data_IF_962593122006
#
_entry.id   IF_962593122006
#
_cell.length_a   1.000
_cell.length_b   1.000
_cell.length_c   1.000
_cell.angle_alpha   90.00
_cell.angle_beta   90.00
_cell.angle_gamma   90.00
#
_symmetry.space_group_name_H-M   'P 1'
#
loop_
_entity.id
_entity.type
_entity.pdbx_description
1 polymer ?
#
# COMPACT_ATOMS: atom_id res chain seq x y z
N UNK A 1 27.57 -1.84 -2.33
CA UNK A 1 26.77 -0.54 -1.89
C UNK A 1 26.17 -1.82 -1.40
N UNK A 2 25.83 -1.36 -0.07
CA UNK A 2 24.78 -1.84 1.17
C UNK A 2 23.40 -1.77 0.45
N UNK A 3 22.59 -2.66 -0.08
CA UNK A 3 21.29 -2.44 -0.74
C UNK A 3 20.37 -3.30 0.31
N UNK A 4 19.58 -1.95 0.41
CA UNK A 4 18.58 -2.19 1.52
C UNK A 4 17.48 -3.08 0.94
N UNK A 5 16.88 -3.98 1.83
CA UNK A 5 16.17 -4.80 1.27
C UNK A 5 14.15 -3.91 1.29
N UNK A 6 13.92 -4.83 0.40
CA UNK A 6 12.10 -3.62 -0.29
C UNK A 6 11.65 -5.17 0.01
N UNK A 7 10.48 -4.62 0.46
CA UNK A 7 9.67 -5.65 1.29
C UNK A 7 8.19 -4.90 0.55
N UNK A 8 7.21 -5.72 0.18
CA UNK A 8 5.65 -5.30 0.86
C UNK A 8 5.09 -5.54 2.04
N UNK A 9 4.32 -4.45 2.35
CA UNK A 9 4.16 -4.49 3.91
C UNK A 9 2.90 -5.03 4.00
N UNK A 10 1.84 -5.76 4.24
CA UNK A 10 0.57 -5.72 4.44
C UNK A 10 0.08 -5.40 5.95
N UNK A 11 -1.17 -4.95 6.54
CA UNK A 11 -1.42 -5.05 7.77
C UNK A 11 -2.83 -5.59 7.95
N UNK A 12 -2.69 -6.01 8.80
CA UNK A 12 -4.01 -6.84 9.07
C UNK A 12 -4.85 -6.54 9.79
N UNK A 13 -5.81 -6.50 9.20
CA UNK A 13 -6.76 -5.54 10.03
C UNK A 13 -7.74 -5.66 10.82
N UNK A 14 -7.20 -6.00 12.15
CA UNK A 14 -8.30 -6.19 13.45
C UNK A 14 -8.74 -4.70 13.86
N UNK A 15 -9.83 -4.65 13.86
CA UNK A 15 -10.66 -3.56 15.02
C UNK A 15 -11.81 -4.13 15.61
N UNK A 16 -11.49 -4.48 16.95
CA UNK A 16 -12.47 -3.97 17.93
C UNK A 16 -12.93 -2.90 17.96
N UNK A 17 -13.84 -2.47 18.21
CA UNK A 17 -14.52 -1.01 18.95
C UNK A 17 -15.80 -0.51 17.96
N UNK A 18 -16.54 -0.40 18.42
CA UNK A 18 -17.93 0.28 18.33
C UNK A 18 -18.15 1.99 19.06
N UNK A 19 -18.54 2.14 18.57
CA UNK A 19 -18.98 3.80 18.56
C UNK A 19 -19.24 4.80 17.04
N UNK A 20 -20.35 5.83 18.16
CA UNK A 20 -21.10 6.23 17.14
C UNK A 20 -20.99 7.84 15.93
N UNK A 21 -19.48 7.40 15.86
CA UNK A 21 -18.53 8.28 14.75
C UNK A 21 -18.69 7.66 13.22
N UNK A 22 -19.76 7.19 12.95
CA UNK A 22 -20.32 6.07 11.81
C UNK A 22 -20.54 6.10 10.44
N UNK A 23 -20.07 7.75 10.64
CA UNK A 23 -20.51 8.11 8.86
C UNK A 23 -19.42 7.64 7.58
N UNK A 24 -17.90 8.30 8.83
CA UNK A 24 -16.92 6.74 7.74
C UNK A 24 -16.90 5.41 7.41
N UNK A 25 -18.41 4.98 8.45
CA UNK A 25 -18.29 3.51 8.72
C UNK A 25 -19.26 2.86 7.36
N UNK A 26 -19.96 4.08 7.01
CA UNK A 26 -20.99 3.10 5.72
C UNK A 26 -19.92 3.37 4.42
N UNK A 27 -18.60 4.37 4.20
CA UNK A 27 -17.72 4.26 3.22
C UNK A 27 -16.96 2.87 3.67
N UNK A 28 -16.31 2.38 4.86
CA UNK A 28 -15.76 1.24 5.31
C UNK A 28 -16.99 0.21 5.46
N UNK A 29 -17.96 0.40 5.02
CA UNK A 29 -19.33 -1.02 4.78
C UNK A 29 -19.20 -1.13 3.11
N UNK A 30 -19.56 -0.08 2.34
CA UNK A 30 -19.03 -0.31 1.22
C UNK A 30 -17.76 -1.15 0.59
N UNK A 31 -16.57 -0.40 0.95
CA UNK A 31 -15.24 -1.15 0.85
C UNK A 31 -15.34 -2.80 1.52
N UNK A 32 -15.86 -2.50 2.60
CA UNK A 32 -16.03 -3.85 3.36
C UNK A 32 -16.92 -4.71 2.27
N UNK A 33 -17.87 -4.60 1.81
CA UNK A 33 -18.43 -5.25 1.05
C UNK A 33 -17.57 -5.88 -0.36
N UNK A 34 -16.73 -4.53 -1.06
CA UNK A 34 -16.11 -4.97 -1.98
C UNK A 34 -14.51 -5.48 -1.74
N UNK A 35 -14.10 -5.87 -0.36
CA UNK A 35 -12.76 -5.91 0.28
C UNK A 35 -13.07 -7.50 1.19
N UNK A 36 -14.41 -7.73 1.60
CA UNK A 36 -14.25 -8.62 2.61
C UNK A 36 -14.36 -9.85 1.72
N UNK A 37 -13.10 -10.45 1.13
CA UNK A 37 -12.80 -11.94 1.42
C UNK A 37 -11.07 -12.04 1.82
N UNK A 38 -10.18 -11.22 2.43
CA UNK A 38 -9.04 -10.98 2.71
C UNK A 38 -8.90 -10.76 4.27
N UNK A 39 -8.06 -10.48 4.50
CA UNK A 39 -7.22 -10.33 6.36
C UNK A 39 -6.72 -9.32 6.27
N UNK A 40 -6.14 -8.71 5.04
CA UNK A 40 -5.31 -7.25 4.95
C UNK A 40 -6.48 -6.19 4.63
N UNK A 41 -6.11 -5.09 5.04
CA UNK A 41 -6.73 -4.01 5.06
C UNK A 41 -5.79 -2.79 4.51
N UNK A 42 -4.37 -2.46 4.86
CA UNK A 42 -3.52 -1.44 4.22
C UNK A 42 -2.58 -2.26 3.55
N UNK A 43 -1.54 -1.45 2.76
CA UNK A 43 -0.62 -2.44 1.71
C UNK A 43 0.62 -1.21 2.03
N UNK A 44 1.39 -1.25 1.98
CA UNK A 44 2.85 -0.30 1.90
C UNK A 44 4.08 -0.69 1.31
N UNK A 45 4.74 -0.32 0.51
CA UNK A 45 6.14 -0.37 -0.17
C UNK A 45 7.34 -0.27 1.36
N UNK A 46 8.02 -0.89 1.86
CA UNK A 46 8.87 -0.71 2.53
C UNK A 46 10.55 -0.64 2.49
N UNK A 47 11.15 -0.12 2.66
CA UNK A 47 12.76 -0.37 2.72
C UNK A 47 13.34 -0.38 4.07
N UNK A 48 14.63 -1.55 4.05
CA UNK A 48 14.88 -1.94 5.28
C UNK A 48 16.34 -0.89 5.83
N UNK A 49 15.70 -0.12 6.69
CA UNK A 49 16.27 1.16 6.76
C UNK A 49 18.13 0.90 7.50
N UNK A 50 17.70 -0.26 8.47
CA UNK A 50 18.75 -0.62 9.25
C UNK A 50 19.39 -2.02 9.12
N UNK A 51 20.27 -2.24 8.87
CA UNK A 51 20.46 -4.25 8.83
C UNK A 51 20.30 -4.97 10.12
N UNK A 52 20.05 -4.02 11.63
CA UNK A 52 20.41 -4.56 12.64
C UNK A 52 18.86 -4.64 13.11
N UNK A 53 17.90 -2.99 13.20
CA UNK A 53 17.06 -2.79 13.29
C UNK A 53 15.76 -3.00 12.28
N UNK A 54 14.61 -3.19 12.66
CA UNK A 54 13.36 -3.64 12.53
C UNK A 54 12.55 -2.28 12.56
N UNK A 55 13.67 -1.66 11.56
CA UNK A 55 13.18 0.10 10.98
C UNK A 55 13.27 0.23 9.66
N UNK A 56 11.87 0.17 9.07
CA UNK A 56 11.32 0.60 7.73
C UNK A 56 11.11 2.05 7.32
N UNK A 57 11.80 2.85 5.93
CA UNK A 57 11.08 3.58 5.75
C UNK A 57 9.90 3.23 4.58
N UNK A 58 8.82 3.62 5.37
CA UNK A 58 7.75 3.12 4.54
C UNK A 58 7.08 4.02 3.80
N UNK A 59 6.86 3.94 2.64
CA UNK A 59 5.91 4.48 1.35
C UNK A 59 5.00 4.03 1.19
N UNK A 60 3.70 5.04 1.18
CA UNK A 60 2.12 4.72 0.93
C UNK A 60 1.68 6.06 0.98
N UNK A 61 0.12 5.97 0.20
CA UNK A 61 -0.83 6.49 0.59
C UNK A 61 -1.63 6.59 1.40
N UNK A 62 -2.43 7.91 2.36
CA UNK A 62 -3.19 7.89 3.68
C UNK A 62 -3.77 8.40 3.45
N UNK A 63 -4.75 8.31 3.10
CA UNK A 63 -6.67 9.24 3.99
C UNK A 63 -6.10 10.60 4.89
N UNK A 64 -5.12 9.89 5.76
CA UNK A 64 -4.70 10.47 7.83
C UNK A 64 -4.37 11.66 7.52
N UNK A 65 -2.91 11.58 6.50
CA UNK A 65 -2.06 12.44 6.07
C UNK A 65 -2.20 13.13 4.57
N UNK A 66 -3.71 12.72 4.38
CA UNK A 66 -3.94 14.19 3.58
C UNK A 66 -2.88 13.68 1.47
N UNK A 67 -2.32 12.81 2.07
CA UNK A 67 -1.17 12.08 0.52
C UNK A 67 -0.80 11.13 0.27
N UNK A 68 0.24 11.10 -0.44
CA UNK A 68 1.35 10.03 -0.61
C UNK A 68 2.20 10.83 0.27
N UNK A 69 2.50 9.70 1.56
CA UNK A 69 3.83 9.84 2.63
C UNK A 69 4.85 9.01 2.52
N UNK A 70 6.13 9.40 3.07
CA UNK A 70 7.24 8.89 3.56
C UNK A 70 7.18 8.67 5.51
N UNK A 71 7.59 7.50 6.01
CA UNK A 71 7.27 7.76 7.38
C UNK A 71 8.43 6.32 8.12
N UNK A 72 9.42 6.80 8.39
CA UNK A 72 10.08 5.81 9.47
C UNK A 72 9.55 5.35 10.66
N UNK A 73 9.29 3.82 10.68
CA UNK A 73 8.61 3.05 11.80
C UNK A 73 8.85 1.80 11.84
N UNK A 74 8.65 1.12 13.08
CA UNK A 74 8.87 -0.20 13.05
C UNK A 74 7.73 -1.33 12.82
N UNK A 75 7.82 -2.41 12.10
CA UNK A 75 6.96 -3.03 11.88
C UNK A 75 6.88 -4.23 12.69
N UNK A 76 6.20 -4.37 13.54
CA UNK A 76 6.04 -5.51 14.22
C UNK A 76 5.34 -6.58 14.08
N UNK A 77 5.60 -7.82 13.50
CA UNK A 77 5.25 -9.40 12.67
C UNK A 77 3.94 -9.87 13.21
N UNK A 78 3.40 -8.92 14.11
CA UNK A 78 2.18 -9.54 14.92
C UNK A 78 1.12 -8.38 13.83
N UNK A 79 1.34 -7.45 13.64
CA UNK A 79 0.38 -6.48 13.01
C UNK A 79 0.42 -6.49 11.53
N UNK A 80 1.67 -6.40 10.95
CA UNK A 80 2.78 -6.69 9.84
C UNK A 80 3.25 -8.23 9.11
N UNK A 81 2.65 -8.70 8.15
CA UNK A 81 3.14 -9.31 6.95
C UNK A 81 4.01 -8.57 5.93
N UNK A 82 5.27 -9.03 5.88
CA UNK A 82 6.62 -8.44 4.56
C UNK A 82 6.43 -9.66 3.91
N UNK A 83 6.41 -9.20 2.85
CA UNK A 83 6.67 -9.90 1.35
C UNK A 83 7.88 -9.34 0.44
N UNK A 84 8.86 -9.74 0.86
CA UNK A 84 10.15 -10.00 0.39
C UNK A 84 9.75 -9.34 -1.90
N UNK A 85 10.50 -8.42 -1.22
CA UNK A 85 10.56 -8.03 -3.35
C UNK A 85 12.17 -7.93 -3.77
N UNK A 86 12.35 -8.11 -5.01
CA UNK A 86 13.57 -7.94 -5.78
C UNK A 86 14.17 -6.55 -5.30
N UNK A 87 15.42 -6.80 -4.42
CA UNK A 87 16.24 -5.36 -4.23
C UNK A 87 17.35 -4.88 -4.96
N UNK A 88 16.92 -5.11 -6.63
CA UNK A 88 17.71 -4.32 -7.65
C UNK A 88 18.08 -3.00 -7.55
N UNK A 89 18.92 -2.52 -8.24
CA UNK A 89 18.94 -1.14 -8.51
C UNK A 89 17.82 -0.80 -9.24
N UNK A 90 17.28 -1.78 -10.29
CA UNK A 90 16.23 -0.96 -10.93
C UNK A 90 14.48 -0.84 -10.13
N UNK A 91 14.38 -1.94 -9.43
CA UNK A 91 13.50 -1.74 -8.60
C UNK A 91 13.50 0.11 -7.61
N UNK A 92 14.91 -0.33 -7.02
CA UNK A 92 15.27 1.21 -6.21
C UNK A 92 14.37 2.81 -6.49
N UNK A 93 15.50 2.40 -7.82
CA UNK A 93 15.30 3.59 -8.79
C UNK A 93 13.69 3.82 -8.89
N UNK A 94 12.47 2.38 -10.00
CA UNK A 94 11.52 2.56 -10.04
C UNK A 94 10.96 3.32 -8.34
N UNK A 95 11.38 2.62 -7.34
CA UNK A 95 10.44 3.09 -5.86
C UNK A 95 10.72 4.79 -5.83
N UNK A 96 11.83 5.58 -6.35
CA UNK A 96 12.13 6.66 -6.29
C UNK A 96 11.46 7.32 -7.02
N UNK A 97 11.53 6.76 -8.49
CA UNK A 97 10.93 7.63 -9.59
C UNK A 97 9.47 7.98 -8.91
N UNK A 98 8.67 6.79 -8.47
CA UNK A 98 7.23 6.73 -8.39
C UNK A 98 7.30 7.75 -7.22
N UNK A 99 8.10 7.37 -6.28
CA UNK A 99 7.85 8.20 -5.08
C UNK A 99 7.90 10.04 -5.28
N UNK A 100 9.49 10.33 -6.10
CA UNK A 100 9.55 11.71 -6.34
C UNK A 100 8.46 12.42 -7.19
N UNK A 101 7.59 11.19 -8.19
CA UNK A 101 6.55 12.12 -8.70
C UNK A 101 5.18 12.07 -8.19
N UNK A 102 5.08 11.50 -7.13
CA UNK A 102 3.98 11.30 -6.24
C UNK A 102 3.96 12.18 -4.98
N UNK A 103 5.29 12.42 -4.07
CA UNK A 103 5.46 12.98 -2.79
C UNK A 103 4.59 14.23 -2.98
N UNK A 104 4.06 14.62 -1.77
CA UNK A 104 3.54 15.81 -1.66
C UNK A 104 2.27 15.95 -2.68
N UNK A 105 1.72 14.87 -3.32
CA UNK A 105 0.36 14.41 -4.02
C UNK A 105 -1.00 14.36 -3.30
N UNK A 106 -1.88 15.14 -3.08
CA UNK A 106 -3.26 14.90 -2.36
C UNK A 106 -3.96 13.55 -2.52
N UNK A 107 -4.56 13.27 -1.40
CA UNK A 107 -5.36 12.05 -1.35
C UNK A 107 -6.81 12.20 -2.02
N UNK A 108 -6.98 11.16 -2.50
CA UNK A 108 -7.84 10.68 -3.36
C UNK A 108 -9.71 10.82 -2.42
N UNK A 109 -10.57 12.38 -1.81
CA UNK A 109 -11.55 12.29 -1.41
C UNK A 109 -12.70 12.02 -2.57
N UNK A 110 -12.07 12.51 -3.73
CA UNK A 110 -13.26 12.36 -4.89
C UNK A 110 -13.59 10.90 -5.90
N UNK A 111 -12.39 10.42 -6.00
CA UNK A 111 -12.33 9.55 -6.06
C UNK A 111 -13.01 7.91 -5.47
N UNK A 112 -12.41 8.13 -4.01
CA UNK A 112 -12.57 7.23 -3.08
C UNK A 112 -14.52 7.03 -3.61
N UNK A 113 -15.00 8.54 -3.78
CA UNK A 113 -16.73 8.66 -4.13
C UNK A 113 -16.54 7.74 -5.98
N UNK A 114 -15.75 8.13 -6.51
CA UNK A 114 -15.95 7.33 -7.88
C UNK A 114 -15.61 6.07 -7.83
N UNK A 115 -14.84 5.57 -6.74
CA UNK A 115 -14.78 3.72 -7.08
C UNK A 115 -16.05 3.11 -7.04
N UNK A 116 -17.34 3.77 -6.58
CA UNK A 116 -18.28 3.42 -5.88
C UNK A 116 -19.72 3.63 -7.24
N UNK A 117 -18.64 4.37 -7.69
CA UNK A 117 -20.03 4.46 -9.62
C UNK A 117 -19.21 4.20 -10.54
N UNK A 118 -17.83 3.39 -10.42
CA UNK A 118 -17.65 2.97 -11.79
C UNK A 118 -16.95 3.46 -12.78
N UNK A 119 -16.61 4.69 -12.46
CA UNK A 119 -16.03 5.76 -13.30
C UNK A 119 -14.65 5.65 -13.50
N UNK A 120 -13.76 6.13 -14.43
CA UNK A 120 -12.32 5.64 -14.44
C UNK A 120 -11.84 6.99 -13.99
N UNK A 121 -11.14 6.39 -12.92
CA UNK A 121 -10.31 7.18 -11.88
C UNK A 121 -9.23 8.79 -12.36
N UNK A 122 -9.31 9.83 -11.02
CA UNK A 122 -9.00 10.60 -11.68
C UNK A 122 -7.44 10.55 -10.97
N UNK A 123 -6.45 10.77 -12.28
CA UNK A 123 -5.15 10.72 -12.72
C UNK A 123 -4.46 11.31 -10.98
N UNK A 124 -4.95 11.73 -10.31
CA UNK A 124 -4.66 12.60 -9.63
C UNK A 124 -4.61 12.62 -8.17
N UNK A 125 -4.40 11.42 -7.63
CA UNK A 125 -4.86 11.18 -6.13
C UNK A 125 -5.16 9.12 -5.85
N UNK A 126 -4.26 9.19 -5.04
CA UNK A 126 -3.66 7.51 -4.81
C UNK A 126 -4.50 6.72 -3.80
N UNK A 127 -4.41 5.50 -4.02
CA UNK A 127 -5.05 4.69 -2.61
C UNK A 127 -3.71 4.19 -2.70
N UNK A 128 -3.51 3.50 -1.11
CA UNK A 128 -2.38 2.62 -0.62
C UNK A 128 -1.79 1.44 -0.95
N UNK A 129 -2.67 0.46 -1.56
CA UNK A 129 -2.70 -0.43 -2.80
C UNK A 129 -2.12 -0.25 -4.34
N UNK A 130 -3.03 1.03 -4.75
CA UNK A 130 -2.75 1.62 -6.38
C UNK A 130 -1.53 1.98 -6.14
N UNK A 131 -1.29 2.77 -5.34
CA UNK A 131 0.55 3.59 -5.01
C UNK A 131 1.53 2.46 -5.05
N UNK A 132 1.16 0.90 -4.00
CA UNK A 132 2.02 0.08 -4.33
C UNK A 132 2.06 -1.10 -5.95
N UNK A 133 1.01 -0.99 -6.08
CA UNK A 133 0.47 -1.51 -7.72
C UNK A 133 1.86 -0.78 -8.65
N UNK A 134 1.13 0.09 -8.56
CA UNK A 134 2.34 1.55 -9.28
C UNK A 134 3.42 1.24 -9.21
N UNK A 135 4.21 1.41 -7.97
CA UNK A 135 5.36 1.19 -7.52
C UNK A 135 6.26 0.07 -8.20
N UNK A 136 5.19 -1.55 -8.10
CA UNK A 136 5.46 -3.04 -8.84
C UNK A 136 5.54 -2.83 -9.98
N UNK A 137 4.81 -2.06 -10.65
CA UNK A 137 4.49 -1.37 -12.14
C UNK A 137 3.65 -2.32 -12.31
N UNK A 138 2.47 -2.90 -12.03
CA UNK A 138 1.93 -3.59 -12.30
C UNK A 138 0.46 -2.66 -12.67
N UNK A 139 -0.21 -3.46 -14.59
CA UNK A 139 -0.95 -2.94 -14.74
C UNK A 139 -2.15 -2.72 -14.29
N UNK A 140 -3.17 -1.34 -14.69
CA UNK A 140 -4.22 -1.06 -14.18
C UNK A 140 -3.91 -1.14 -12.47
N UNK A 141 -2.77 -0.45 -11.98
CA UNK A 141 -3.01 -0.50 -10.46
C UNK A 141 -4.33 -0.25 -9.79
N UNK A 142 -5.05 0.65 -10.24
CA UNK A 142 -5.97 1.15 -9.54
C UNK A 142 -7.57 -0.44 -9.46
N UNK A 143 -7.24 -1.83 -9.92
CA UNK A 143 -7.57 -2.47 -9.72
C UNK A 143 -6.84 -3.57 -8.41
N UNK A 144 -6.10 -2.89 -8.03
CA UNK A 144 -4.92 -3.99 -7.28
C UNK A 144 -5.63 -3.98 -5.67
N UNK A 145 -6.23 -4.77 -4.59
CA UNK A 145 -6.40 -5.23 -3.28
C UNK A 145 -5.09 -5.03 -2.85
N UNK A 146 -4.87 -4.56 -1.65
CA UNK A 146 -4.30 -5.34 -0.67
C UNK A 146 -4.23 -6.49 -0.40
N UNK A 147 -4.85 -7.77 -0.62
CA UNK A 147 -5.51 -9.05 -0.67
C UNK A 147 -4.98 -9.73 -2.10
N UNK A 148 -5.30 -8.85 -2.96
CA UNK A 148 -4.87 -9.38 -4.43
C UNK A 148 -3.07 -9.27 -4.61
N UNK A 149 -2.57 -8.48 -4.06
CA UNK A 149 -1.43 -8.12 -4.07
C UNK A 149 -0.47 -9.05 -3.06
N UNK A 150 -1.23 -9.41 -1.54
CA UNK A 150 -0.48 -10.35 -1.07
C UNK A 150 -0.62 -12.03 -1.90
N UNK A 151 -1.41 -12.06 -2.67
CA UNK A 151 -1.58 -13.08 -3.64
C UNK A 151 -0.92 -13.35 -4.07
N UNK A 152 -0.60 -12.36 -5.57
CA UNK A 152 0.19 -12.04 -6.90
C UNK A 152 1.50 -11.85 -6.51
N UNK A 153 2.21 -11.05 -5.36
CA UNK A 153 3.25 -10.67 -5.52
C UNK A 153 4.27 -11.53 -5.04
N UNK A 154 3.83 -12.62 -4.10
CA UNK A 154 4.58 -13.89 -3.97
C UNK A 154 4.69 -14.79 -5.20
N UNK A 155 3.85 -14.89 -6.10
CA UNK A 155 3.88 -15.22 -7.39
C UNK A 155 4.83 -14.73 -8.34
N UNK A 156 4.77 -13.79 -8.58
CA UNK A 156 5.43 -12.78 -9.52
C UNK A 156 7.05 -12.96 -9.16
N UNK A 157 7.17 -12.88 -8.08
CA UNK A 157 8.68 -12.79 -7.71
C UNK A 157 9.44 -14.33 -6.73
N UNK A 158 8.41 -15.15 -7.07
CA UNK A 158 8.76 -16.73 -6.77
C UNK A 158 9.75 -17.11 -7.96
N UNK A 159 9.59 -16.49 -9.33
CA UNK A 159 10.26 -17.45 -10.21
C UNK A 159 11.70 -16.89 -10.24
N UNK A 160 11.87 -15.93 -9.67
CA UNK A 160 13.19 -15.09 -10.17
C UNK A 160 14.19 -15.52 -8.20
N UNK A 161 14.27 -16.54 -7.98
CA UNK A 161 14.56 -17.08 -6.40
C UNK A 161 15.50 -17.91 -6.75
#
# INVERSE_FOLDING_TARGET
MNRQQIYLALYKGRRDGSGWRVWPARFTDWFTRKLTRGQYSHAEIVVRAHPQASVYTCYSASIRDKGVRCKVMPLPAAKWDLIPLPSTPEAHEQLQRVWTATEGQGYDLMGALGIAFGLPQNRRRWFCSEWCATALRLPESWRWSPNDLAAIVPTLYKGEA
#
